data_IF_013373360426
#
_entry.id   IF_013373360426
#
_cell.length_a   1.000
_cell.length_b   1.000
_cell.length_c   1.000
_cell.angle_alpha   90.00
_cell.angle_beta   90.00
_cell.angle_gamma   90.00
#
_symmetry.space_group_name_H-M   'P 1'
#
loop_
_entity.id
_entity.type
_entity.pdbx_description
1 polymer ?
#
# COMPACT_ATOMS: atom_id res chain seq x y z
N UNK A 1 -7.26 -13.44 -26.16
CA UNK A 1 -7.53 -13.99 -24.62
C UNK A 1 -6.22 -14.74 -24.88
N UNK A 2 -5.60 -15.09 -25.51
CA UNK A 2 -4.56 -16.01 -25.80
C UNK A 2 -2.94 -15.68 -24.89
N UNK A 3 -3.05 -14.15 -24.43
CA UNK A 3 -1.30 -13.58 -24.38
C UNK A 3 -1.66 -13.39 -22.59
N UNK A 4 -3.19 -13.54 -22.33
CA UNK A 4 -3.72 -13.38 -20.24
C UNK A 4 -3.07 -14.43 -19.77
N UNK A 5 -3.36 -16.07 -20.55
CA UNK A 5 -2.83 -17.05 -20.18
C UNK A 5 -1.06 -17.26 -19.73
N UNK A 6 -0.63 -16.56 -20.53
CA UNK A 6 0.99 -16.60 -20.19
C UNK A 6 1.68 -15.35 -19.30
N UNK A 7 0.50 -14.43 -18.65
CA UNK A 7 1.23 -13.70 -17.90
C UNK A 7 0.96 -14.11 -16.10
N UNK A 8 -0.14 -15.17 -16.29
CA UNK A 8 -0.41 -15.86 -14.92
C UNK A 8 0.71 -16.53 -14.79
N UNK A 9 1.34 -16.82 -13.73
CA UNK A 9 2.24 -17.08 -12.36
C UNK A 9 1.71 -18.22 -11.61
N UNK A 10 1.61 -19.53 -11.36
CA UNK A 10 1.21 -20.17 -10.39
C UNK A 10 2.01 -19.85 -9.04
N UNK A 11 2.03 -19.81 -7.84
CA UNK A 11 2.23 -19.70 -6.61
C UNK A 11 1.47 -20.34 -5.40
N UNK A 12 1.97 -20.79 -4.47
CA UNK A 12 2.09 -21.28 -3.40
C UNK A 12 2.09 -20.32 -2.21
N UNK A 13 0.86 -20.54 -1.59
CA UNK A 13 0.42 -19.45 -0.50
C UNK A 13 1.73 -19.93 0.51
N UNK A 14 2.39 -19.52 1.42
CA UNK A 14 3.27 -20.06 2.60
C UNK A 14 2.62 -19.52 3.98
N UNK A 15 2.30 -17.96 3.91
CA UNK A 15 1.82 -17.73 5.58
C UNK A 15 0.13 -16.82 4.88
N UNK A 16 -0.37 -17.41 5.93
CA UNK A 16 -1.23 -15.89 6.56
C UNK A 16 -1.40 -15.82 7.80
N UNK A 17 -1.10 -14.75 8.19
CA UNK A 17 -1.83 -14.23 9.04
C UNK A 17 -2.74 -13.15 9.68
N UNK A 18 -3.82 -13.32 10.36
CA UNK A 18 -5.48 -12.51 10.48
C UNK A 18 -4.84 -11.53 11.52
N UNK A 19 -4.29 -10.74 10.71
CA UNK A 19 -4.11 -9.19 11.58
C UNK A 19 -5.67 -8.43 11.63
N UNK A 20 -5.88 -7.15 12.60
CA UNK A 20 -7.33 -6.49 12.90
C UNK A 20 -7.50 -6.05 11.73
N UNK A 21 -7.11 -5.62 10.97
CA UNK A 21 -7.21 -4.77 9.73
C UNK A 21 -7.53 -5.52 8.59
N UNK A 22 -6.24 -6.46 8.51
CA UNK A 22 -6.10 -7.38 7.09
C UNK A 22 -6.07 -8.75 6.99
N UNK A 23 -6.53 -9.26 6.25
CA UNK A 23 -5.27 -11.00 6.04
C UNK A 23 -4.52 -10.55 5.21
N UNK A 24 -3.21 -10.88 5.95
CA UNK A 24 -1.97 -10.93 4.79
C UNK A 24 -1.53 -12.34 4.70
N UNK A 25 -1.06 -12.75 3.57
CA UNK A 25 -0.67 -13.52 2.59
C UNK A 25 0.25 -13.26 1.69
N UNK A 26 1.47 -14.43 2.75
CA UNK A 26 2.67 -14.22 1.88
C UNK A 26 2.52 -15.41 0.81
N UNK A 27 2.83 -15.43 -0.50
CA UNK A 27 3.14 -16.52 -1.88
C UNK A 27 4.55 -16.39 -2.00
N UNK A 28 4.67 -17.87 -2.52
CA UNK A 28 6.19 -17.84 -3.30
C UNK A 28 5.89 -18.81 -4.57
N UNK A 29 6.83 -18.32 -5.43
CA UNK A 29 6.08 -18.90 -7.17
C UNK A 29 6.77 -20.15 -6.90
N UNK A 30 5.90 -21.12 -8.19
CA UNK A 30 6.26 -22.11 -8.00
C UNK A 30 6.97 -22.19 -9.94
N UNK A 31 8.70 -21.55 -9.74
CA UNK A 31 8.82 -21.14 -10.92
C UNK A 31 9.53 -19.72 -11.18
N UNK A 32 9.32 -18.78 -12.61
CA UNK A 32 9.55 -17.78 -12.43
C UNK A 32 8.14 -17.49 -11.89
N UNK A 33 8.46 -16.37 -10.71
CA UNK A 33 7.67 -15.43 -10.53
C UNK A 33 7.37 -14.07 -11.04
N UNK A 34 6.25 -13.39 -10.91
CA UNK A 34 6.23 -11.51 -11.21
C UNK A 34 7.83 -10.83 -10.60
N UNK A 35 8.25 -10.00 -11.21
CA UNK A 35 9.01 -8.82 -10.85
C UNK A 35 8.72 -7.74 -11.01
N UNK A 36 7.35 -7.31 -10.43
CA UNK A 36 6.93 -5.65 -10.10
C UNK A 36 7.41 -4.85 -8.93
N UNK A 37 7.28 -3.79 -10.01
CA UNK A 37 7.86 -1.86 -9.36
C UNK A 37 7.21 -1.79 -8.06
N UNK A 38 7.73 -1.60 -6.54
CA UNK A 38 6.90 -0.78 -5.56
C UNK A 38 6.06 -0.11 -6.16
N UNK A 39 5.16 -0.26 -5.50
CA UNK A 39 3.61 0.13 -5.50
C UNK A 39 2.82 -0.36 -6.79
N UNK A 40 3.06 -1.22 -7.35
CA UNK A 40 2.11 -2.20 -8.50
C UNK A 40 1.33 -3.17 -7.60
N UNK A 41 0.11 -3.36 -8.33
CA UNK A 41 -1.06 -4.27 -8.14
C UNK A 41 -0.80 -5.84 -8.55
N UNK A 42 -1.39 -6.47 -8.50
CA UNK A 42 -1.44 -7.52 -9.28
C UNK A 42 -3.24 -8.65 -8.81
N UNK A 43 -3.56 -9.03 -10.19
CA UNK A 43 -4.66 -9.63 -10.24
C UNK A 43 -4.55 -11.18 -9.47
N UNK A 44 -5.01 -11.59 -8.58
CA UNK A 44 -5.14 -13.00 -8.33
C UNK A 44 -5.87 -13.83 -8.16
N UNK A 45 -6.09 -14.87 -8.04
CA UNK A 45 -6.91 -15.64 -7.73
C UNK A 45 -6.40 -17.13 -7.35
N UNK A 46 -7.12 -17.48 -5.97
CA UNK A 46 -6.58 -19.09 -5.15
C UNK A 46 -7.60 -19.71 -5.73
N UNK A 47 -7.21 -20.75 -5.80
CA UNK A 47 -7.72 -22.20 -6.06
C UNK A 47 -8.29 -23.28 -4.81
N UNK A 48 -9.41 -22.22 -4.33
CA UNK A 48 -10.13 -22.69 -2.90
C UNK A 48 -11.59 -22.16 -3.50
N UNK A 49 -12.42 -22.71 -2.91
CA UNK A 49 -14.05 -22.57 -3.40
C UNK A 49 -14.08 -21.97 -2.78
N UNK A 50 -15.29 -20.85 -3.46
CA UNK A 50 -15.27 -19.76 -3.24
C UNK A 50 -14.31 -18.36 -3.24
N UNK A 51 -13.18 -18.96 -3.78
CA UNK A 51 -11.93 -17.46 -4.09
C UNK A 51 -11.61 -17.78 -5.39
N UNK A 52 -12.13 -18.16 -6.20
CA UNK A 52 -11.10 -18.74 -7.73
C UNK A 52 -11.89 -17.24 -8.54
N UNK A 53 -12.83 -16.41 -8.30
CA UNK A 53 -12.85 -15.16 -8.97
C UNK A 53 -11.44 -14.37 -8.88
N UNK A 54 -11.01 -13.57 -10.16
CA UNK A 54 -9.78 -12.68 -10.08
C UNK A 54 -10.15 -11.17 -9.44
N UNK A 55 -9.34 -10.72 -8.39
CA UNK A 55 -9.23 -9.27 -8.18
C UNK A 55 -8.11 -8.82 -7.70
N UNK A 56 -8.14 -7.75 -7.91
CA UNK A 56 -7.19 -6.93 -7.66
C UNK A 56 -6.39 -6.58 -6.20
N UNK A 57 -5.25 -6.94 -6.51
CA UNK A 57 -4.87 -6.60 -4.60
C UNK A 57 -3.40 -5.65 -5.26
N UNK A 58 -3.08 -4.50 -4.55
CA UNK A 58 -1.85 -4.04 -4.56
C UNK A 58 -1.03 -5.08 -3.63
N UNK A 59 0.60 -4.80 -4.41
CA UNK A 59 1.76 -5.66 -3.92
C UNK A 59 2.18 -5.54 -2.97
N UNK A 60 2.23 -5.76 -0.97
CA UNK A 60 2.88 -4.60 0.00
C UNK A 60 3.86 -5.19 0.14
N UNK A 61 4.64 -6.66 -0.29
CA UNK A 61 6.28 -6.94 -0.37
C UNK A 61 6.56 -7.31 -1.60
N UNK A 62 8.00 -7.89 -2.01
CA UNK A 62 8.65 -8.25 -3.20
C UNK A 62 9.48 -8.87 -2.83
N UNK A 63 9.90 -9.98 -2.15
CA UNK A 63 10.56 -11.18 -2.43
C UNK A 63 12.25 -11.18 -2.97
N UNK A 64 13.04 -11.30 -3.10
CA UNK A 64 14.25 -11.81 -4.19
C UNK A 64 13.98 -12.56 -5.26
N UNK A 65 13.37 -13.66 -4.81
CA UNK A 65 13.39 -14.75 -5.69
C UNK A 65 11.92 -14.83 -6.77
N UNK A 66 10.77 -13.65 -5.98
CA UNK A 66 9.74 -13.18 -6.91
C UNK A 66 8.71 -13.63 -5.83
N UNK A 67 8.63 -13.52 -4.23
CA UNK A 67 7.84 -13.82 -3.52
C UNK A 67 6.96 -12.59 -3.79
N UNK A 68 5.98 -12.92 -2.99
CA UNK A 68 4.77 -11.40 -3.35
C UNK A 68 4.07 -12.01 -1.74
N UNK A 69 3.66 -10.46 -0.96
CA UNK A 69 2.75 -10.70 -0.02
C UNK A 69 1.61 -9.38 -0.39
N UNK A 70 0.55 -9.94 -0.32
CA UNK A 70 -0.99 -9.45 -0.33
C UNK A 70 -1.55 -8.69 1.37
N UNK A 71 -2.04 -7.62 1.58
CA UNK A 71 -2.49 -7.29 3.07
C UNK A 71 -4.11 -6.56 2.08
N UNK A 72 -4.67 -7.40 3.07
CA UNK A 72 -6.38 -7.58 2.49
C UNK A 72 -7.23 -7.06 3.33
N UNK A 73 -7.99 -6.13 3.49
CA UNK A 73 -9.23 -5.70 4.47
C UNK A 73 -10.26 -6.49 4.04
N UNK A 74 -11.15 -6.99 4.61
CA UNK A 74 -12.43 -7.31 4.49
C UNK A 74 -13.50 -6.26 4.22
N UNK A 75 -13.59 -5.82 3.07
CA UNK A 75 -14.47 -5.12 2.98
C UNK A 75 -15.69 -5.33 2.44
N UNK A 76 -15.57 -6.07 1.01
CA UNK A 76 -16.38 -6.96 0.24
C UNK A 76 -17.10 -8.21 0.62
N UNK A 77 -17.70 -9.42 0.10
CA UNK A 77 -18.27 -10.38 0.03
C UNK A 77 -17.27 -11.61 -0.05
N UNK A 78 -16.20 -11.25 -1.22
CA UNK A 78 -15.18 -11.74 -1.73
C UNK A 78 -13.88 -11.76 -0.72
N UNK A 79 -13.66 -10.72 0.09
CA UNK A 79 -12.54 -10.07 1.05
C UNK A 79 -12.65 -11.00 2.38
N UNK A 80 -14.05 -11.16 2.32
CA UNK A 80 -14.24 -11.81 4.43
C UNK A 80 -14.63 -12.93 3.97
N UNK A 81 -14.94 -13.35 2.59
CA UNK A 81 -15.13 -15.18 2.55
C UNK A 81 -13.11 -15.19 1.97
N UNK A 82 -12.54 -14.32 1.92
CA UNK A 82 -11.01 -14.90 1.81
C UNK A 82 -10.41 -14.92 3.14
N UNK A 83 -10.59 -13.93 4.06
CA UNK A 83 -9.91 -14.01 5.25
C UNK A 83 -10.89 -15.35 6.25
N UNK A 84 -11.82 -15.71 6.13
CA UNK A 84 -12.40 -17.02 6.40
C UNK A 84 -11.68 -18.22 6.12
N UNK A 85 -11.66 -18.58 4.70
CA UNK A 85 -11.41 -19.28 3.78
C UNK A 85 -9.99 -20.10 3.61
N UNK A 86 -8.92 -18.70 3.28
CA UNK A 86 -7.75 -18.94 2.99
C UNK A 86 -6.85 -19.50 4.11
N UNK A 87 -6.31 -20.56 3.06
CA UNK A 87 -4.85 -21.28 4.19
C UNK A 87 -3.74 -21.63 3.38
N UNK A 88 -2.85 -21.88 4.92
CA UNK A 88 -0.93 -22.28 3.92
C UNK A 88 -1.78 -23.23 3.24
N UNK A 89 -0.84 -23.26 2.06
CA UNK A 89 -0.50 -24.61 1.19
C UNK A 89 -1.38 -24.52 -0.18
N UNK A 90 -2.77 -23.24 -0.23
CA UNK A 90 -3.55 -23.18 -0.83
C UNK A 90 -2.42 -22.75 -2.37
N UNK A 91 -2.95 -23.23 -3.45
CA UNK A 91 -2.75 -22.75 -4.33
C UNK A 91 -3.05 -21.26 -4.69
N UNK A 92 -2.07 -20.50 -5.68
CA UNK A 92 -2.53 -18.78 -6.23
C UNK A 92 -2.19 -19.02 -7.48
N UNK A 93 -3.17 -17.91 -8.76
CA UNK A 93 -2.31 -17.82 -9.13
C UNK A 93 -2.03 -15.75 -9.69
N UNK A 94 -1.18 -15.78 -9.92
CA UNK A 94 -0.75 -14.08 -9.93
C UNK A 94 -0.59 -13.49 -11.28
N UNK A 95 -1.44 -12.66 -11.48
CA UNK A 95 -1.00 -12.21 -13.02
C UNK A 95 -0.79 -10.25 -12.68
N UNK A 96 0.17 -9.80 -13.23
CA UNK A 96 0.66 -8.26 -12.89
C UNK A 96 2.08 -8.05 -12.58
N UNK A 97 1.80 -7.29 -11.92
CA UNK A 97 2.98 -5.78 -11.94
C UNK A 97 2.48 -4.79 -12.56
N UNK A 98 1.10 -4.38 -12.47
CA UNK A 98 0.29 -3.41 -13.00
C UNK A 98 0.45 -2.52 -12.54
N UNK A 99 0.00 -1.14 -12.53
CA UNK A 99 0.05 0.08 -12.34
C UNK A 99 1.07 1.49 -12.39
N UNK A 100 0.73 2.25 -12.11
CA UNK A 100 1.63 3.69 -12.31
C UNK A 100 2.02 4.19 -11.28
N UNK A 101 1.78 3.80 -10.04
CA UNK A 101 1.94 4.47 -8.72
C UNK A 101 3.26 3.94 -8.15
N UNK A 102 4.06 5.16 -8.69
CA UNK A 102 5.67 4.70 -8.50
C UNK A 102 6.14 6.06 -8.32
N UNK A 103 6.93 6.29 -6.75
CA UNK A 103 7.47 7.32 -6.05
C UNK A 103 8.78 7.61 -6.67
N UNK A 104 9.59 7.11 -7.26
CA UNK A 104 10.76 7.34 -7.77
C UNK A 104 10.98 8.02 -8.93
N UNK A 105 9.80 8.71 -9.75
CA UNK A 105 9.24 9.52 -10.91
C UNK A 105 8.93 10.96 -10.01
N UNK A 106 8.61 10.23 -8.62
CA UNK A 106 8.53 11.71 -8.32
C UNK A 106 9.73 12.85 -8.03
N UNK A 107 8.95 14.14 -7.69
CA UNK A 107 9.81 15.20 -6.53
C UNK A 107 10.92 14.64 -5.47
N UNK A 108 11.51 16.02 -5.16
CA UNK A 108 12.18 15.35 -4.36
C UNK A 108 11.95 15.52 -2.75
N UNK A 109 10.95 16.36 -2.82
CA UNK A 109 10.27 16.48 -1.50
C UNK A 109 8.90 15.88 -2.02
N UNK A 110 8.69 14.33 -0.81
CA UNK A 110 7.56 13.50 -1.15
C UNK A 110 6.46 13.49 0.06
N UNK A 111 5.73 14.38 0.28
CA UNK A 111 4.39 13.72 1.10
C UNK A 111 3.36 12.43 0.74
N UNK A 112 3.77 11.30 1.27
CA UNK A 112 3.05 10.01 1.35
C UNK A 112 2.02 10.28 2.41
N UNK A 113 0.94 9.90 2.01
CA UNK A 113 -0.40 9.86 3.01
C UNK A 113 -1.06 8.39 2.89
N UNK A 114 -1.17 7.29 3.88
CA UNK A 114 -2.09 6.43 3.68
C UNK A 114 -3.41 6.42 4.68
N UNK A 115 -4.64 5.89 4.37
CA UNK A 115 -5.46 5.84 5.48
C UNK A 115 -5.89 4.12 5.20
N UNK A 116 -5.74 3.41 6.59
CA UNK A 116 -6.19 2.10 6.82
C UNK A 116 -4.98 1.51 5.88
N UNK A 117 -5.78 0.66 5.12
CA UNK A 117 -5.41 -0.70 4.16
C UNK A 117 -4.97 0.15 2.99
N UNK A 118 -4.98 1.61 2.62
CA UNK A 118 -4.06 2.63 1.80
C UNK A 118 -2.82 2.33 2.06
N UNK A 119 -2.03 1.79 3.56
CA UNK A 119 -0.87 1.42 3.55
C UNK A 119 -0.15 0.86 2.36
N UNK A 120 -0.77 -0.11 2.04
CA UNK A 120 -0.10 -1.37 1.39
C UNK A 120 0.86 -1.02 0.23
N UNK A 121 0.95 -0.01 -0.62
CA UNK A 121 1.62 0.33 -1.64
C UNK A 121 2.36 1.41 -0.88
N UNK A 122 2.89 1.79 0.00
CA UNK A 122 3.91 2.44 0.78
C UNK A 122 4.50 1.41 1.54
N UNK A 123 4.41 0.24 2.11
CA UNK A 123 5.00 -0.77 2.55
C UNK A 123 5.98 -1.39 1.70
N UNK A 124 5.76 -1.43 0.19
CA UNK A 124 6.59 -1.71 -1.16
C UNK A 124 7.48 -0.78 -0.62
N UNK A 125 7.46 0.44 -1.04
CA UNK A 125 7.92 1.86 -1.45
C UNK A 125 8.59 1.96 -0.34
N UNK A 126 8.71 1.83 1.23
CA UNK A 126 9.55 1.82 1.91
C UNK A 126 10.85 0.52 2.44
N UNK A 127 9.86 -0.35 2.09
CA UNK A 127 11.38 -1.57 1.50
C UNK A 127 11.85 -1.33 1.05
N UNK A 128 11.82 -0.72 -0.50
CA UNK A 128 12.50 -0.24 -1.28
C UNK A 128 13.71 0.55 -1.34
N UNK A 129 13.67 1.55 -0.04
CA UNK A 129 14.37 2.86 0.69
C UNK A 129 15.68 2.24 1.12
N UNK A 130 16.27 3.22 0.37
CA UNK A 130 17.96 2.48 1.04
C UNK A 130 18.68 3.31 1.83
N UNK A 131 19.85 3.75 1.89
CA UNK A 131 20.36 4.59 3.16
C UNK A 131 21.12 5.83 1.96
N UNK A 132 21.27 5.37 0.53
CA UNK A 132 21.42 6.63 -0.74
C UNK A 132 20.34 7.06 -1.14
N UNK A 133 19.12 6.67 -0.65
CA UNK A 133 18.09 8.08 -0.88
C UNK A 133 18.26 9.21 -0.60
N UNK A 134 18.14 9.99 -1.60
CA UNK A 134 18.50 11.79 -1.60
C UNK A 134 17.06 12.14 -1.15
N UNK A 135 15.70 11.48 -1.86
CA UNK A 135 14.36 12.40 -1.43
C UNK A 135 14.30 12.32 0.37
N UNK A 136 13.87 13.60 0.72
CA UNK A 136 12.93 13.59 1.60
C UNK A 136 11.22 13.82 1.78
N UNK A 137 11.17 12.48 2.53
CA UNK A 137 9.67 11.58 2.53
C UNK A 137 9.50 11.98 3.78
N UNK A 138 8.27 11.82 3.84
CA UNK A 138 7.13 12.14 5.23
C UNK A 138 6.06 11.45 4.83
N UNK A 139 5.84 10.32 5.39
CA UNK A 139 4.95 9.44 5.54
C UNK A 139 3.86 9.47 6.56
N UNK A 140 2.91 10.00 6.72
CA UNK A 140 1.25 10.61 7.59
C UNK A 140 0.36 8.79 7.15
N UNK A 141 0.85 8.45 8.34
CA UNK A 141 -0.21 7.20 8.36
C UNK A 141 -1.43 6.81 8.97
N UNK A 142 -2.46 7.38 8.91
CA UNK A 142 -3.83 7.06 9.35
C UNK A 142 -4.65 5.60 9.70
N UNK A 143 -4.69 5.59 11.00
CA UNK A 143 -5.66 4.15 11.39
C UNK A 143 -6.17 5.22 12.58
N UNK A 144 -7.42 4.08 12.72
CA UNK A 144 -8.82 4.48 13.79
C UNK A 144 -7.88 3.93 15.20
N UNK A 145 -7.30 2.95 15.41
CA UNK A 145 -6.73 2.35 16.71
C UNK A 145 -4.94 1.68 16.66
N UNK A 146 -4.59 2.25 16.80
CA UNK A 146 -3.14 1.91 16.55
C UNK A 146 -2.75 0.37 15.87
N UNK A 147 -3.46 -0.94 17.03
CA UNK A 147 -3.56 -2.09 16.28
C UNK A 147 -3.83 -2.31 15.12
N UNK A 148 -4.06 -1.48 14.33
CA UNK A 148 -4.90 -1.38 13.34
C UNK A 148 -3.50 -0.87 12.15
N UNK A 149 -2.56 -0.76 12.84
CA UNK A 149 -0.99 -0.56 12.08
C UNK A 149 -0.39 -1.64 11.54
N UNK A 150 -1.04 -1.81 9.75
CA UNK A 150 -0.41 -2.91 9.56
C UNK A 150 0.83 -2.68 9.17
N UNK A 151 1.60 -3.49 8.98
CA UNK A 151 3.02 -3.06 8.90
C UNK A 151 4.03 -2.50 9.08
N UNK A 152 3.71 -1.78 10.74
CA UNK A 152 4.37 -0.82 11.26
C UNK A 152 5.59 -0.75 11.58
N UNK A 153 6.36 -2.25 11.87
CA UNK A 153 7.41 -2.46 12.07
C UNK A 153 8.77 -2.38 10.77
N UNK A 154 8.18 -2.44 9.60
CA UNK A 154 8.66 -2.16 8.80
C UNK A 154 8.56 -1.13 8.49
N UNK A 155 8.16 -0.26 8.29
CA UNK A 155 7.61 1.34 8.11
C UNK A 155 9.20 2.07 9.31
N UNK A 156 8.70 2.02 10.40
CA UNK A 156 9.85 1.71 11.44
C UNK A 156 11.31 1.24 11.22
N UNK A 157 11.13 0.34 10.67
CA UNK A 157 12.84 -0.55 10.34
C UNK A 157 13.45 0.89 8.37
N UNK A 158 12.52 1.21 8.20
CA UNK A 158 12.90 1.60 7.13
C UNK A 158 13.26 3.12 7.26
N UNK A 159 12.74 3.50 8.26
CA UNK A 159 12.71 5.13 9.15
C UNK A 159 14.48 5.27 9.53
N UNK A 160 14.64 3.80 10.07
CA UNK A 160 16.04 4.07 10.83
C UNK A 160 17.26 3.59 10.11
N UNK A 161 16.68 2.83 8.45
CA UNK A 161 17.96 2.76 7.39
C UNK A 161 17.62 4.16 6.88
N UNK A 162 16.61 4.47 6.36
CA UNK A 162 16.31 5.95 5.49
C UNK A 162 16.77 7.09 5.98
N UNK A 163 17.87 7.96 6.26
CA UNK A 163 17.37 9.62 6.97
C UNK A 163 16.64 10.15 5.79
N UNK A 164 16.47 9.88 4.65
CA UNK A 164 15.53 11.35 4.25
C UNK A 164 14.01 10.56 4.24
N UNK A 165 13.60 9.35 4.64
CA UNK A 165 12.23 9.25 5.28
C UNK A 165 11.88 9.57 6.42
N UNK A 166 10.82 9.94 7.01
CA UNK A 166 9.81 9.85 8.65
C UNK A 166 8.58 9.40 8.19
N UNK A 167 8.33 8.84 9.53
CA UNK A 167 7.07 8.21 9.44
C UNK A 167 6.42 9.28 10.78
N UNK A 168 4.97 9.40 10.49
CA UNK A 168 4.12 9.86 11.68
C UNK A 168 2.83 8.65 11.56
N UNK A 169 2.65 8.27 12.64
CA UNK A 169 1.40 7.24 13.26
C UNK A 169 0.67 8.26 13.31
N UNK A 170 -1.07 8.28 12.81
CA UNK A 170 -1.88 9.65 13.27
C UNK A 170 -2.94 8.02 13.31
N UNK A 171 -3.61 8.57 14.68
CA UNK A 171 -4.51 7.57 15.73
C UNK A 171 -5.55 8.49 15.80
N UNK A 172 -6.71 8.74 14.60
CA UNK A 172 -7.47 8.98 14.67
C UNK A 172 -8.63 9.21 15.95
N UNK A 173 -8.40 8.02 16.84
CA UNK A 173 -9.13 8.04 17.97
C UNK A 173 -8.48 8.85 19.11
N UNK A 174 -7.26 9.32 19.20
CA UNK A 174 -6.52 9.88 20.18
C UNK A 174 -6.38 11.08 19.36
N UNK A 175 -5.83 11.27 18.06
CA UNK A 175 -5.91 12.93 17.76
C UNK A 175 -6.88 13.20 16.81
N UNK A 176 -7.86 12.85 16.24
CA UNK A 176 -8.98 13.52 15.92
C UNK A 176 -8.92 13.34 14.22
N UNK A 177 -9.57 13.34 13.83
CA UNK A 177 -9.40 13.13 11.85
C UNK A 177 -8.43 14.19 11.60
N UNK A 178 -7.79 13.77 10.51
CA UNK A 178 -6.66 13.91 10.22
C UNK A 178 -7.31 15.16 8.93
N UNK A 179 -7.03 16.50 9.52
CA UNK A 179 -7.26 17.98 8.23
C UNK A 179 -6.09 18.45 7.86
N UNK A 180 -6.70 18.88 6.91
CA UNK A 180 -5.32 19.96 6.42
C UNK A 180 -4.11 20.72 7.14
N UNK A 181 -5.19 21.62 7.84
CA UNK A 181 -3.91 22.39 8.64
C UNK A 181 -3.24 20.99 9.76
N UNK A 182 -3.64 20.08 10.07
CA UNK A 182 -2.59 19.29 11.09
C UNK A 182 -1.65 18.80 10.07
N UNK A 183 -2.49 18.26 8.62
CA UNK A 183 -1.42 17.55 7.84
C UNK A 183 -0.34 18.49 7.36
N UNK A 184 -0.76 19.78 7.23
CA UNK A 184 0.27 20.92 6.68
C UNK A 184 1.59 21.26 7.88
N UNK A 185 1.33 21.02 9.43
CA UNK A 185 1.92 21.39 9.90
C UNK A 185 2.93 20.07 10.46
N UNK A 186 2.39 18.88 10.09
CA UNK A 186 3.43 17.56 10.26
C UNK A 186 4.68 17.60 9.41
N UNK A 187 4.61 18.66 8.20
CA UNK A 187 5.51 18.67 7.19
C UNK A 187 6.75 19.86 6.94
N UNK A 188 7.87 18.84 6.89
CA UNK A 188 8.95 19.65 7.13
C UNK A 188 9.39 20.61 5.81
N UNK A 189 8.59 20.59 4.53
CA UNK A 189 9.66 21.06 3.15
C UNK A 189 7.90 21.83 2.97
N UNK A 190 8.44 22.47 2.25
CA UNK A 190 7.21 23.50 1.46
C UNK A 190 6.25 22.35 0.08
N UNK A 191 4.69 22.22 0.92
CA UNK A 191 4.06 21.14 0.05
C UNK A 191 3.78 22.03 -1.29
N UNK A 192 3.88 23.34 -1.69
CA UNK A 192 3.55 23.58 -2.64
C UNK A 192 5.03 23.56 -4.04
N UNK A 193 6.01 22.90 -3.25
CA UNK A 193 6.97 22.70 -4.35
C UNK A 193 7.04 20.61 -4.10
N UNK A 194 6.40 20.00 -3.62
CA UNK A 194 6.52 18.65 -3.05
C UNK A 194 5.28 18.16 -3.68
N UNK A 195 5.83 16.70 -4.18
CA UNK A 195 4.41 15.98 -4.40
C UNK A 195 3.89 14.88 -3.23
N UNK A 196 2.71 14.98 -3.50
CA UNK A 196 1.78 13.99 -2.56
C UNK A 196 1.45 13.01 -3.29
N UNK A 197 1.81 11.66 -2.37
CA UNK A 197 1.16 10.26 -3.08
C UNK A 197 0.04 9.86 -1.76
N UNK A 198 -1.09 9.74 -2.00
CA UNK A 198 -2.24 9.30 -1.66
C UNK A 198 -2.33 7.77 -2.04
N UNK A 199 -3.02 7.25 -0.67
CA UNK A 199 -3.71 6.30 -0.85
C UNK A 199 -4.64 5.85 0.47
N UNK A 200 -5.79 5.96 0.05
CA UNK A 200 -7.03 5.79 1.25
C UNK A 200 -8.64 6.03 0.72
N UNK A 201 -9.28 6.29 1.49
CA UNK A 201 -10.15 6.34 1.23
C UNK A 201 -11.28 7.85 0.37
N UNK A 202 -11.72 7.90 -0.97
CA UNK A 202 -11.96 9.16 -1.79
C UNK A 202 -12.33 10.34 -0.80
N UNK A 203 -13.28 10.25 0.15
CA UNK A 203 -13.74 11.62 0.92
C UNK A 203 -12.77 12.17 1.32
N UNK A 204 -11.45 11.38 2.50
CA UNK A 204 -10.47 11.70 2.97
C UNK A 204 -9.56 12.13 2.16
N UNK A 205 -9.18 11.91 0.26
CA UNK A 205 -8.19 12.72 -0.05
C UNK A 205 -8.98 13.91 -0.67
N UNK A 206 -10.36 14.02 -1.14
CA UNK A 206 -11.32 15.17 -1.38
C UNK A 206 -11.10 16.38 -0.16
N UNK A 207 -11.21 15.85 1.17
CA UNK A 207 -11.32 16.95 2.53
C UNK A 207 -10.20 17.38 2.47
N UNK A 208 -8.92 16.83 2.31
CA UNK A 208 -7.66 17.30 2.64
C UNK A 208 -6.88 18.24 1.70
N UNK A 209 -7.49 17.50 0.54
CA UNK A 209 -6.96 18.31 -1.13
C UNK A 209 -7.31 19.76 -1.02
N UNK A 210 -8.91 19.79 -0.71
CA UNK A 210 -9.62 21.21 -0.71
C UNK A 210 -8.74 21.83 0.80
N UNK A 211 -8.93 21.30 1.37
CA UNK A 211 -8.56 22.05 2.80
C UNK A 211 -6.78 23.01 2.48
N UNK A 212 -5.95 22.09 1.81
CA UNK A 212 -4.92 22.68 1.17
C UNK A 212 -4.58 23.60 0.81
N UNK A 213 -5.67 23.38 -0.23
CA UNK A 213 -5.99 24.56 -1.92
C UNK A 213 -6.41 25.98 -0.76
N UNK A 214 -7.55 25.57 0.02
CA UNK A 214 -7.53 26.87 1.04
C UNK A 214 -6.47 27.45 1.85
N UNK A 215 -5.66 26.73 2.02
CA UNK A 215 -4.40 26.74 2.75
C UNK A 215 -3.61 27.59 2.05
N UNK A 216 -3.39 27.42 0.89
CA UNK A 216 -2.24 27.72 -0.34
C UNK A 216 -1.38 27.11 -0.08
N UNK A 217 -1.48 25.81 0.10
CA UNK A 217 -0.05 24.98 0.35
C UNK A 217 -0.62 23.39 -0.79
N UNK A 218 -1.40 23.87 -1.50
CA UNK A 218 -1.85 22.63 -2.77
C UNK A 218 -0.37 21.93 -3.41
N UNK A 219 -0.29 20.45 -3.25
CA UNK A 219 0.56 19.97 -4.14
C UNK A 219 1.15 20.27 -5.12
N UNK A 220 2.44 20.53 -5.76
CA UNK A 220 2.72 20.61 -6.90
C UNK A 220 2.36 19.39 -8.20
N UNK A 221 2.60 18.21 -7.52
CA UNK A 221 1.80 17.19 -8.44
C UNK A 221 1.31 16.11 -7.09
N UNK A 222 0.00 15.76 -7.74
CA UNK A 222 -0.76 14.50 -6.93
C UNK A 222 -1.09 13.04 -7.35
N UNK A 223 -0.57 12.19 -6.53
CA UNK A 223 -1.19 11.21 -7.17
C UNK A 223 -1.54 9.96 -6.06
N UNK A 224 -2.10 9.42 -7.14
CA UNK A 224 -3.25 8.50 -5.78
C UNK A 224 -4.07 6.84 -6.23
N UNK A 225 -4.18 6.33 -5.76
CA UNK A 225 -4.51 5.18 -5.85
C UNK A 225 -6.11 4.98 -5.18
N UNK A 226 -7.10 4.24 -5.83
CA UNK A 226 -7.91 4.45 -5.40
C UNK A 226 -7.76 2.71 -5.34
N UNK A 227 -9.04 2.32 -3.70
CA UNK A 227 -9.15 0.69 -3.61
C UNK A 227 -10.74 0.51 -3.92
N UNK A 228 -11.27 1.16 -5.28
CA UNK A 228 -13.19 1.17 -5.03
C UNK A 228 -13.15 -0.45 -5.66
N UNK A 229 -13.42 -1.17 -4.39
CA UNK A 229 -14.38 -2.33 -5.31
C UNK A 229 -15.95 -2.02 -5.38
N UNK A 230 -16.43 -1.74 -6.28
CA UNK A 230 -17.61 -2.41 -6.89
C UNK A 230 -18.05 -3.63 -6.41
#
# INVERSE_FOLDING_TARGET
>A
QFLAFYRRRPYDITNVERHPAATIIDAKPRGRGIRPRPGAFAVISIKRGGLREPHPFTISKVGPEGEVQFSIRGLGDYTRRLRDRVEVGDKMTVEGGYGRFDYAKGRKDQLWVAGGIGITPFLAFADSLTEAETRTIKLVYCVTKPEEAVGLDRLRAAERRCKGFELDLHVSKTDGRLTAEVLADKVPFDLARAGLWFCGPAPMRTALLSGLRKLGKYPASVHFEEFEFR
#
